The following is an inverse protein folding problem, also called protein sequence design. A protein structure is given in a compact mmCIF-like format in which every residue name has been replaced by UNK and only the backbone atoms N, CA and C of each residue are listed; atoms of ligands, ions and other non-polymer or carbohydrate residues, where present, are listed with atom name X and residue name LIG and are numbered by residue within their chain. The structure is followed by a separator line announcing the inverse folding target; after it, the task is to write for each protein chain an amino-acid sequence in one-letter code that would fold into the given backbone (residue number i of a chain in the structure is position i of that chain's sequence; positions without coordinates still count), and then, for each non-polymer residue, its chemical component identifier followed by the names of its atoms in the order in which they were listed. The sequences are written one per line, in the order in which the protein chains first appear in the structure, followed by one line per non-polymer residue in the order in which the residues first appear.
data_IF_342892924427
#
_entry.id   IF_342892924427
#
_cell.length_a   1.000
_cell.length_b   1.000
_cell.length_c   1.000
_cell.angle_alpha   90.00
_cell.angle_beta   90.00
_cell.angle_gamma   90.00
#
_symmetry.space_group_name_H-M   'P 1'
#
loop_
_entity.id
_entity.type
_entity.pdbx_description
1 polymer ?
#
# COMPACT_ATOMS: atom_id res chain seq x y z
N UNK A 1 -17.23 -54.41 43.15
CA UNK A 1 -16.47 -53.30 42.30
C UNK A 1 -16.41 -54.11 40.87
N UNK A 2 -17.47 -54.90 40.29
CA UNK A 2 -17.49 -55.16 38.70
C UNK A 2 -17.47 -54.75 37.42
N UNK A 3 -17.80 -53.06 37.58
CA UNK A 3 -17.85 -52.44 36.64
C UNK A 3 -16.70 -52.11 35.98
N UNK A 4 -15.43 -51.85 35.97
CA UNK A 4 -13.94 -51.41 36.05
C UNK A 4 -13.57 -52.67 35.26
N UNK A 5 -14.09 -54.04 35.53
CA UNK A 5 -13.29 -54.85 34.95
C UNK A 5 -14.07 -55.24 33.48
N UNK A 6 -14.96 -54.91 33.47
CA UNK A 6 -15.79 -54.96 31.77
C UNK A 6 -15.26 -54.00 31.04
N UNK A 7 -14.67 -52.67 31.25
CA UNK A 7 -14.07 -51.82 30.29
C UNK A 7 -13.03 -51.67 29.77
N UNK A 8 -12.06 -52.56 30.81
CA UNK A 8 -10.53 -53.31 30.18
C UNK A 8 -11.20 -54.51 29.07
N UNK A 9 -11.82 -55.15 29.09
CA UNK A 9 -12.27 -56.41 27.96
C UNK A 9 -12.82 -55.96 26.38
N UNK A 10 -12.62 -54.50 26.22
CA UNK A 10 -12.92 -54.63 24.85
C UNK A 10 -11.29 -53.90 24.26
N UNK A 11 -10.30 -53.70 25.13
CA UNK A 11 -8.66 -53.71 24.24
C UNK A 11 -8.32 -54.89 24.07
N UNK A 12 -7.96 -55.53 23.04
CA UNK A 12 -7.08 -56.66 22.80
C UNK A 12 -5.79 -57.10 23.43
N UNK A 13 -6.16 -57.62 24.64
CA UNK A 13 -5.11 -58.34 25.60
C UNK A 13 -4.19 -58.88 24.68
N UNK A 14 -2.54 -58.41 25.06
CA UNK A 14 -1.08 -59.23 24.56
C UNK A 14 -1.50 -60.79 25.05
N UNK A 15 -0.86 -61.69 24.72
CA UNK A 15 -0.68 -63.27 23.98
C UNK A 15 -0.50 -63.47 25.64
N UNK A 16 0.57 -62.60 26.58
CA UNK A 16 1.23 -63.35 27.41
C UNK A 16 0.37 -62.63 28.59
N UNK A 17 -0.77 -61.94 28.33
CA UNK A 17 -1.35 -61.10 29.47
C UNK A 17 -0.83 -60.29 30.56
N UNK A 18 0.38 -59.91 30.12
CA UNK A 18 1.34 -59.02 30.55
C UNK A 18 1.49 -57.30 30.07
N UNK A 19 0.67 -56.74 30.33
CA UNK A 19 0.78 -55.22 30.24
C UNK A 19 2.00 -54.52 30.10
N UNK A 20 3.13 -54.48 29.20
CA UNK A 20 4.35 -53.87 29.12
C UNK A 20 4.37 -52.38 29.46
N UNK A 21 3.09 -51.61 29.01
CA UNK A 21 3.34 -50.65 28.82
C UNK A 21 2.03 -50.15 30.15
N UNK A 22 2.30 -49.19 31.03
CA UNK A 22 1.31 -48.19 31.41
C UNK A 22 0.59 -47.23 31.27
N UNK A 23 -0.82 -47.15 31.25
CA UNK A 23 -1.97 -46.17 30.61
C UNK A 23 -1.14 -45.17 31.83
N UNK A 24 -1.19 -43.87 30.75
CA UNK A 24 -0.89 -42.92 31.45
C UNK A 24 -2.41 -42.01 31.64
N UNK A 25 -3.05 -42.07 32.78
CA UNK A 25 -4.17 -41.31 32.96
C UNK A 25 -4.09 -39.50 32.69
N UNK A 26 -5.06 -39.69 31.50
CA UNK A 26 -4.97 -37.74 31.27
C UNK A 26 -5.75 -37.30 31.72
N UNK A 27 -5.49 -36.21 32.70
CA UNK A 27 -6.37 -35.77 33.49
C UNK A 27 -7.02 -35.01 33.13
N UNK A 28 -8.33 -35.38 33.82
CA UNK A 28 -9.74 -34.99 33.37
C UNK A 28 -9.94 -33.54 33.25
N UNK A 29 -9.16 -32.77 34.56
CA UNK A 29 -8.99 -31.48 34.47
C UNK A 29 -8.86 -30.16 33.24
N UNK A 30 -7.81 -31.22 32.01
CA UNK A 30 -7.65 -30.30 31.27
C UNK A 30 -8.65 -29.95 29.85
N UNK A 31 -9.50 -31.44 30.04
CA UNK A 31 -10.59 -31.30 28.81
C UNK A 31 -11.45 -30.66 29.48
N UNK A 32 -11.83 -30.49 30.79
CA UNK A 32 -13.07 -29.83 31.47
C UNK A 32 -13.24 -28.21 30.89
N UNK A 33 -11.69 -27.84 31.02
CA UNK A 33 -11.28 -26.15 31.47
C UNK A 33 -11.39 -25.99 29.79
N UNK A 34 -11.20 -26.82 28.85
CA UNK A 34 -10.94 -26.65 27.55
C UNK A 34 -12.53 -26.45 27.00
N UNK A 35 -13.44 -27.08 27.60
CA UNK A 35 -15.09 -27.03 26.89
C UNK A 35 -15.93 -26.06 27.47
N UNK A 36 -15.74 -25.67 28.83
CA UNK A 36 -16.47 -23.96 29.21
C UNK A 36 -15.81 -22.76 28.31
N UNK A 37 -14.39 -23.04 27.61
CA UNK A 37 -14.06 -21.62 26.93
C UNK A 37 -14.72 -21.48 25.27
N UNK A 38 -15.07 -22.37 24.91
CA UNK A 38 -15.30 -22.85 22.84
C UNK A 38 -17.01 -21.98 22.90
N UNK A 39 -16.89 -21.38 24.23
CA UNK A 39 -18.68 -20.55 23.45
C UNK A 39 -18.68 -19.23 23.89
N UNK A 40 -18.06 -18.00 23.37
CA UNK A 40 -18.22 -16.94 24.06
C UNK A 40 -19.81 -16.44 23.81
N UNK A 41 -20.12 -16.09 25.02
CA UNK A 41 -21.65 -15.58 24.56
C UNK A 41 -21.83 -14.70 23.11
N UNK A 42 -23.49 -14.58 22.71
CA UNK A 42 -23.87 -13.60 21.51
C UNK A 42 -23.53 -12.18 21.32
N UNK A 43 -23.41 -11.94 22.82
CA UNK A 43 -23.75 -10.87 23.32
C UNK A 43 -22.22 -10.20 23.75
N UNK A 44 -21.24 -10.86 23.34
CA UNK A 44 -19.71 -10.85 23.57
C UNK A 44 -19.04 -10.57 22.53
N UNK A 45 -19.57 -11.26 21.25
CA UNK A 45 -19.31 -11.39 19.73
C UNK A 45 -19.41 -10.43 19.35
N UNK A 46 -20.94 -9.79 19.54
CA UNK A 46 -21.43 -8.90 19.23
C UNK A 46 -20.66 -7.18 19.27
N UNK A 47 -19.98 -7.14 20.76
CA UNK A 47 -19.67 -6.14 21.37
C UNK A 47 -17.72 -6.12 20.60
N UNK A 48 -17.33 -7.23 20.83
CA UNK A 48 -15.88 -7.33 19.89
C UNK A 48 -16.21 -7.26 18.57
N UNK A 49 -17.84 -7.43 17.43
CA UNK A 49 -17.20 -6.92 16.70
C UNK A 49 -17.71 -5.41 16.50
N UNK A 50 -18.41 -4.63 16.87
CA UNK A 50 -18.52 -3.10 17.26
C UNK A 50 -17.18 -2.73 17.88
N UNK A 51 -16.53 -3.22 18.41
CA UNK A 51 -15.13 -2.79 18.93
C UNK A 51 -14.19 -2.88 17.66
N UNK A 52 -14.15 -3.84 16.85
CA UNK A 52 -13.41 -4.42 15.32
C UNK A 52 -14.03 -2.98 14.26
N UNK A 53 -14.93 -2.97 14.42
CA UNK A 53 -15.64 -1.79 13.33
C UNK A 53 -15.15 -0.65 13.67
N UNK A 54 -15.72 0.14 14.64
CA UNK A 54 -15.07 0.88 15.24
C UNK A 54 -13.31 1.34 14.82
N UNK A 55 -12.93 0.46 14.95
CA UNK A 55 -11.72 0.73 15.01
C UNK A 55 -10.83 0.69 13.62
N UNK A 56 -11.94 -0.04 12.76
CA UNK A 56 -11.13 -0.49 11.34
C UNK A 56 -11.63 1.46 10.35
N UNK A 57 -12.78 1.86 11.24
CA UNK A 57 -13.71 3.31 10.81
C UNK A 57 -12.50 3.94 11.18
N UNK A 58 -11.65 3.89 12.12
CA UNK A 58 -10.92 5.16 12.86
C UNK A 58 -9.50 4.30 12.08
N UNK A 59 -9.24 3.95 12.04
CA UNK A 59 -7.99 3.23 10.89
C UNK A 59 -8.26 3.66 9.71
N UNK A 60 -9.45 3.72 8.84
CA UNK A 60 -9.61 4.06 7.05
C UNK A 60 -9.69 5.66 6.99
N UNK A 61 -10.41 6.53 8.25
CA UNK A 61 -10.10 7.79 8.32
C UNK A 61 -8.11 8.21 8.29
N UNK A 62 -7.88 7.75 9.25
CA UNK A 62 -5.89 8.28 9.21
C UNK A 62 -5.59 7.95 8.26
N UNK A 63 -5.72 6.69 7.54
CA UNK A 63 -5.43 6.28 5.82
C UNK A 63 -5.76 7.31 5.10
N UNK A 64 -7.47 7.86 4.75
CA UNK A 64 -7.74 8.63 4.20
C UNK A 64 -7.04 10.12 4.23
N UNK A 65 -6.91 10.65 5.65
CA UNK A 65 -6.33 11.75 6.17
C UNK A 65 -5.03 12.22 5.52
N UNK A 66 -4.30 10.88 5.40
CA UNK A 66 -2.82 10.88 5.42
C UNK A 66 -2.53 10.72 3.77
N UNK A 67 -3.56 9.62 3.02
CA UNK A 67 -3.58 10.06 1.36
C UNK A 67 -3.75 11.43 0.71
N UNK A 68 -5.11 12.13 0.96
CA UNK A 68 -5.67 13.10 1.03
C UNK A 68 -4.13 14.33 1.07
N UNK A 69 -3.71 14.02 2.48
CA UNK A 69 -2.53 15.65 2.23
C UNK A 69 -0.88 15.25 1.82
N UNK A 70 -1.18 13.86 1.16
CA UNK A 70 0.39 13.36 0.03
C UNK A 70 -0.26 14.07 -1.31
N UNK A 71 -1.74 14.14 -1.47
CA UNK A 71 -2.14 14.00 -2.49
C UNK A 71 -2.16 15.89 -3.13
N UNK A 72 -2.46 16.88 -1.67
CA UNK A 72 -2.52 17.78 -1.79
C UNK A 72 -1.12 18.56 -1.64
N UNK A 73 0.06 17.96 -1.14
CA UNK A 73 1.20 18.15 -1.54
C UNK A 73 1.99 17.96 -2.57
N UNK A 74 1.49 16.99 -3.21
CA UNK A 74 1.55 16.42 -4.57
C UNK A 74 1.41 17.26 -5.52
N UNK A 75 -0.15 17.85 -5.76
CA UNK A 75 -0.88 18.95 -6.45
C UNK A 75 -0.24 20.42 -5.78
N UNK A 76 0.06 20.71 -5.39
CA UNK A 76 0.84 22.10 -4.52
C UNK A 76 2.67 22.15 -5.23
N UNK A 77 3.06 20.74 -5.10
CA UNK A 77 4.45 20.64 -6.01
C UNK A 77 4.25 21.26 -7.35
N UNK A 78 3.09 20.27 -8.01
CA UNK A 78 2.78 20.61 -9.58
C UNK A 78 2.70 21.64 -10.04
N UNK A 79 1.90 22.36 -8.97
CA UNK A 79 1.19 23.86 -9.46
C UNK A 79 2.65 24.87 -9.39
N UNK A 80 3.64 24.59 -8.22
CA UNK A 80 4.25 25.86 -7.99
C UNK A 80 5.53 24.89 -9.17
N UNK A 81 5.84 24.13 -9.17
CA UNK A 81 6.72 24.23 -10.81
C UNK A 81 6.25 24.42 -11.87
N UNK A 82 5.09 24.36 -12.52
CA UNK A 82 4.27 24.61 -13.14
C UNK A 82 4.45 26.17 -13.22
N UNK A 83 4.07 27.17 -12.41
CA UNK A 83 4.43 28.52 -12.06
C UNK A 83 5.97 29.03 -11.98
N UNK A 84 6.98 28.00 -11.59
CA UNK A 84 8.21 28.48 -11.92
C UNK A 84 8.82 27.91 -13.07
N UNK A 85 8.36 27.35 -14.18
CA UNK A 85 8.20 27.27 -15.39
C UNK A 85 8.02 28.48 -16.10
N UNK A 86 6.83 28.53 -15.76
CA UNK A 86 6.19 29.82 -16.21
C UNK A 86 7.02 31.70 -16.36
N UNK A 87 7.42 31.57 -14.44
CA UNK A 87 7.96 32.68 -14.63
C UNK A 87 9.84 32.71 -15.22
N UNK A 88 10.51 31.37 -15.17
CA UNK A 88 11.34 31.18 -16.10
C UNK A 88 11.51 31.49 -17.21
N UNK A 89 10.26 31.06 -18.03
CA UNK A 89 10.44 31.86 -19.85
C UNK A 89 9.82 32.64 -19.72
N UNK A 90 9.17 34.09 -18.61
CA UNK A 90 8.76 35.11 -18.78
C UNK A 90 10.39 35.73 -18.35
N UNK A 91 10.65 35.77 -17.34
CA UNK A 91 11.71 36.34 -16.72
C UNK A 91 13.46 36.01 -17.78
N UNK A 92 13.10 35.22 -18.49
CA UNK A 92 14.19 35.02 -19.69
C UNK A 92 14.47 35.80 -20.34
N UNK A 93 15.29 36.92 -21.03
CA UNK A 93 15.23 37.60 -22.11
C UNK A 93 16.01 36.83 -23.24
N UNK A 94 15.27 36.91 -24.45
CA UNK A 94 15.78 36.47 -25.56
C UNK A 94 16.72 36.82 -26.96
N UNK A 95 17.37 36.60 -27.51
CA UNK A 95 17.75 37.36 -28.61
C UNK A 95 16.65 36.72 -29.87
N UNK A 96 16.10 37.38 -30.61
CA UNK A 96 15.57 36.87 -31.59
C UNK A 96 16.31 37.05 -32.81
N UNK A 97 16.65 35.86 -33.69
CA UNK A 97 17.47 36.63 -34.92
C UNK A 97 16.38 36.16 -35.72
N UNK A 98 16.51 37.46 -37.17
CA UNK A 98 15.40 37.56 -38.00
C UNK A 98 16.14 37.73 -39.02
N UNK A 99 17.38 37.24 -39.14
CA UNK A 99 18.11 37.02 -40.67
C UNK A 99 18.60 35.96 -40.90
N UNK A 100 18.49 35.44 -42.06
CA UNK A 100 18.78 33.86 -42.57
C UNK A 100 20.51 33.48 -42.44
N UNK A 101 21.25 35.03 -43.01
CA UNK A 101 22.39 34.68 -42.98
C UNK A 101 23.80 35.05 -41.89
N UNK A 102 22.73 34.92 -40.45
CA UNK A 102 23.51 34.81 -39.23
C UNK A 102 23.26 33.69 -38.40
N UNK A 103 22.27 32.64 -39.13
CA UNK A 103 21.69 31.14 -39.10
C UNK A 103 23.34 30.52 -40.09
N UNK A 104 24.00 30.96 -40.91
CA UNK A 104 24.77 29.85 -41.60
C UNK A 104 26.07 30.48 -41.15
N UNK A 105 26.24 31.21 -40.03
CA UNK A 105 27.96 31.55 -39.50
C UNK A 105 27.69 31.60 -38.64
N UNK A 106 26.60 30.90 -37.77
CA UNK A 106 26.91 30.19 -36.94
C UNK A 106 27.61 29.14 -36.12
N UNK A 107 28.23 28.95 -35.45
CA UNK A 107 29.09 27.45 -35.20
C UNK A 107 27.83 26.61 -34.75
N UNK A 108 28.20 24.81 -35.00
CA UNK A 108 27.63 23.96 -35.09
C UNK A 108 26.87 23.74 -33.35
N UNK A 109 27.92 24.35 -32.41
CA UNK A 109 27.55 24.65 -30.75
C UNK A 109 26.42 25.45 -30.63
N UNK A 110 26.34 26.83 -31.44
CA UNK A 110 25.75 27.88 -31.07
C UNK A 110 24.34 27.50 -31.99
N UNK A 111 24.39 26.29 -32.99
CA UNK A 111 22.79 26.11 -33.86
C UNK A 111 22.03 25.20 -32.77
N UNK A 112 22.88 24.64 -31.82
CA UNK A 112 22.10 23.50 -31.02
C UNK A 112 21.28 24.20 -29.33
N UNK A 113 21.73 25.55 -29.17
CA UNK A 113 21.36 26.36 -28.43
C UNK A 113 20.10 26.84 -29.08
N UNK A 114 19.58 27.54 -30.42
CA UNK A 114 18.82 27.97 -30.87
C UNK A 114 17.15 26.68 -30.39
N UNK A 115 16.24 27.94 -30.19
CA UNK A 115 15.00 27.19 -29.78
C UNK A 115 13.94 28.28 -30.50
N UNK A 116 12.76 27.32 -30.93
CA UNK A 116 11.42 27.98 -31.45
C UNK A 116 10.73 28.01 -30.57
N UNK A 117 9.95 29.46 -30.65
CA UNK A 117 8.51 29.09 -29.43
C UNK A 117 7.45 28.19 -30.67
N UNK A 118 6.70 27.31 -30.32
CA UNK A 118 5.51 26.35 -30.39
C UNK A 118 4.59 26.47 -29.30
N UNK A 119 3.49 26.95 -29.73
CA UNK A 119 2.24 26.61 -28.98
C UNK A 119 1.77 25.08 -28.92
N UNK A 120 1.46 24.64 -27.56
CA UNK A 120 1.63 23.30 -27.62
C UNK A 120 -0.37 23.38 -27.95
N UNK A 121 -0.95 22.53 -28.99
CA UNK A 121 -1.95 22.22 -29.03
C UNK A 121 -2.96 21.67 -27.89
N UNK A 122 -2.66 21.11 -26.98
CA UNK A 122 -3.35 20.98 -25.78
C UNK A 122 -3.43 21.87 -24.52
N UNK A 123 -2.72 22.38 -24.08
CA UNK A 123 -2.47 23.40 -23.04
C UNK A 123 -2.62 24.61 -23.42
N UNK A 124 -1.99 25.44 -24.85
CA UNK A 124 -2.41 26.46 -25.30
C UNK A 124 -0.92 27.35 -24.90
N UNK A 125 -0.13 26.76 -24.38
CA UNK A 125 1.26 27.17 -23.50
C UNK A 125 2.36 27.10 -24.43
N UNK A 126 2.64 28.53 -24.30
CA UNK A 126 4.06 28.80 -25.68
C UNK A 126 5.40 28.14 -24.66
N UNK A 127 5.65 27.33 -25.61
CA UNK A 127 7.09 26.84 -25.15
C UNK A 127 8.44 26.39 -26.33
N UNK A 128 9.56 26.65 -25.93
CA UNK A 128 11.31 26.69 -26.34
C UNK A 128 11.33 25.30 -26.60
N UNK A 129 10.91 25.38 -28.28
CA UNK A 129 11.39 23.88 -28.68
C UNK A 129 12.62 23.51 -29.35
N UNK A 130 13.35 22.73 -29.27
CA UNK A 130 14.29 22.48 -30.33
C UNK A 130 13.70 22.99 -32.05
N UNK A 131 14.13 23.35 -32.66
CA UNK A 131 13.80 23.72 -33.92
C UNK A 131 13.10 22.59 -34.88
N UNK A 132 14.45 21.25 -34.70
CA UNK A 132 14.17 20.33 -35.64
C UNK A 132 13.60 18.63 -34.66
N UNK A 133 12.50 19.51 -33.34
CA UNK A 133 11.45 18.75 -32.96
C UNK A 133 10.35 18.53 -33.40
N UNK A 134 9.84 17.31 -34.22
CA UNK A 134 8.68 16.97 -34.86
C UNK A 134 7.30 17.31 -34.07
#
# INVERSE_FOLDING_TARGET
EPLVAAAMAKQGRNVSGRNWKKSRNKSSTQVTKVVKQLSSSWQQKQLERDKKRRTKEIEEEIKERARQDKEAKKKAREDQAARRQQNLLKATTYQTITKVHKLKTLSKKQLRQIKKTRVDPKTGQVELVSPWAK
#
